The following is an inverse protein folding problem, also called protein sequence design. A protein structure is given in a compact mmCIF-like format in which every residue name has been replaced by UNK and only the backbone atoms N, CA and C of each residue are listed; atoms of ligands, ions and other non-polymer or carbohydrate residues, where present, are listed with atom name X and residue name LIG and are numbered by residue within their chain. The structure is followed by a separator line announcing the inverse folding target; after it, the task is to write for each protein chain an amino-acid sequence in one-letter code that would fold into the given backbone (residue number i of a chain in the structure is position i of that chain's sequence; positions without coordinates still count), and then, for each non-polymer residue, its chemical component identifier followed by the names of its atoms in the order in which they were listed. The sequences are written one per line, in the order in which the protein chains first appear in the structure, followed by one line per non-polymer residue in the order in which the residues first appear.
data_IF_703014381568
#
_entry.id   IF_703014381568
#
_cell.length_a   1.000
_cell.length_b   1.000
_cell.length_c   1.000
_cell.angle_alpha   90.00
_cell.angle_beta   90.00
_cell.angle_gamma   90.00
#
_symmetry.space_group_name_H-M   'P 1'
#
loop_
_entity.id
_entity.type
_entity.pdbx_description
1 polymer ?
#
# COMPACT_ATOMS: atom_id res chain seq x y z
N UNK A 1 -44.23 -19.85 22.20
CA UNK A 1 -43.54 -20.10 20.96
C UNK A 1 -41.69 -19.31 21.19
N UNK A 2 -40.90 -19.47 21.56
CA UNK A 2 -39.57 -19.30 21.63
C UNK A 2 -39.03 -18.84 19.79
N UNK A 3 -38.89 -17.65 19.66
CA UNK A 3 -38.11 -17.40 18.14
C UNK A 3 -36.87 -17.01 18.72
N UNK A 4 -35.93 -18.33 18.39
CA UNK A 4 -34.35 -18.24 18.20
C UNK A 4 -34.15 -17.36 16.80
N UNK A 5 -34.22 -15.60 16.85
CA UNK A 5 -33.58 -15.12 16.05
C UNK A 5 -32.07 -14.94 16.28
N UNK A 6 -31.65 -15.67 14.97
CA UNK A 6 -30.47 -15.66 15.07
C UNK A 6 -29.73 -14.57 14.23
N UNK A 7 -29.32 -13.52 15.15
CA UNK A 7 -28.86 -12.13 14.33
C UNK A 7 -27.40 -12.52 14.21
N UNK A 8 -27.25 -12.75 13.29
CA UNK A 8 -26.02 -13.27 11.99
C UNK A 8 -25.42 -11.76 12.06
N UNK A 9 -24.61 -11.54 12.65
CA UNK A 9 -23.72 -9.94 12.73
C UNK A 9 -22.74 -10.27 11.45
N UNK A 10 -23.28 -10.00 9.97
CA UNK A 10 -22.51 -9.89 9.13
C UNK A 10 -21.45 -9.09 9.14
N UNK A 11 -20.31 -9.07 9.38
CA UNK A 11 -19.09 -8.45 9.11
C UNK A 11 -18.83 -7.87 7.89
N UNK A 12 -19.46 -6.94 7.16
CA UNK A 12 -19.56 -6.07 6.11
C UNK A 12 -18.71 -4.89 6.48
N UNK A 13 -17.35 -5.13 6.88
CA UNK A 13 -16.70 -3.56 6.53
C UNK A 13 -15.15 -4.46 5.97
N UNK A 14 -15.20 -5.46 5.41
CA UNK A 14 -14.00 -5.86 3.77
C UNK A 14 -15.02 -5.31 2.59
N UNK A 15 -14.05 -4.91 1.50
CA UNK A 15 -14.73 -4.24 0.35
C UNK A 15 -14.33 -6.11 -0.40
N UNK A 16 -15.61 -6.20 -0.14
CA UNK A 16 -16.27 -7.70 -0.85
C UNK A 16 -16.09 -7.71 -2.05
N UNK A 17 -15.03 -7.69 -2.77
CA UNK A 17 -15.00 -8.24 -4.42
C UNK A 17 -15.57 -9.32 -4.25
N UNK A 18 -17.02 -9.04 -4.53
CA UNK A 18 -17.72 -10.12 -4.99
C UNK A 18 -17.28 -10.61 -6.72
N UNK A 19 -16.12 -11.52 -6.93
CA UNK A 19 -15.75 -11.38 -8.21
C UNK A 19 -16.60 -12.34 -8.18
N UNK A 20 -17.82 -12.22 -9.24
CA UNK A 20 -18.58 -12.92 -9.88
C UNK A 20 -17.73 -14.08 -10.95
N UNK A 21 -16.82 -14.95 -9.94
CA UNK A 21 -16.41 -15.86 -11.23
C UNK A 21 -17.22 -16.97 -12.18
N UNK A 22 -17.17 -16.06 -13.26
CA UNK A 22 -17.34 -16.70 -14.40
C UNK A 22 -16.98 -18.42 -14.17
N UNK A 23 -17.75 -18.83 -14.05
CA UNK A 23 -17.71 -20.58 -15.08
C UNK A 23 -16.23 -21.11 -15.04
N UNK A 24 -15.17 -20.77 -14.54
CA UNK A 24 -13.50 -21.42 -14.63
C UNK A 24 -13.63 -22.49 -13.54
N UNK A 25 -13.17 -23.31 -14.43
CA UNK A 25 -12.69 -25.03 -13.46
C UNK A 25 -11.65 -24.52 -12.85
N UNK A 26 -11.34 -23.68 -11.78
CA UNK A 26 -10.34 -23.82 -11.14
C UNK A 26 -10.12 -24.63 -10.18
N UNK A 27 -9.24 -25.86 -10.68
CA UNK A 27 -8.24 -27.00 -9.92
C UNK A 27 -7.27 -26.23 -8.87
N UNK A 28 -7.95 -25.80 -7.84
CA UNK A 28 -7.32 -24.69 -6.83
C UNK A 28 -5.67 -25.04 -6.47
N UNK A 29 -4.53 -24.25 -6.93
CA UNK A 29 -3.58 -24.39 -6.38
C UNK A 29 -3.10 -23.98 -5.11
N UNK A 30 -4.22 -24.24 -4.50
CA UNK A 30 -4.09 -23.49 -2.87
C UNK A 30 -3.00 -24.33 -1.90
N UNK A 31 -2.75 -25.50 -2.39
CA UNK A 31 -1.75 -26.56 -1.57
C UNK A 31 -0.28 -25.97 -1.83
N UNK A 32 0.03 -25.64 -2.63
CA UNK A 32 1.25 -25.68 -3.36
C UNK A 32 1.36 -23.84 -2.73
N UNK A 33 0.79 -23.20 -2.42
CA UNK A 33 0.66 -21.87 -2.01
C UNK A 33 1.23 -21.41 -0.33
N UNK A 34 0.64 -22.75 -0.02
CA UNK A 34 0.73 -22.75 1.14
C UNK A 34 1.79 -23.78 2.04
N UNK A 35 2.52 -24.91 1.19
CA UNK A 35 3.45 -25.04 1.44
C UNK A 35 5.01 -24.16 0.90
N UNK A 36 4.68 -23.19 -0.24
CA UNK A 36 5.58 -22.06 0.15
C UNK A 36 5.46 -21.18 1.29
N UNK A 37 4.41 -20.74 1.60
CA UNK A 37 4.41 -20.10 2.75
C UNK A 37 4.87 -20.58 3.62
N UNK A 38 4.60 -22.10 4.17
CA UNK A 38 5.35 -22.72 5.24
C UNK A 38 6.99 -22.64 5.48
N UNK A 39 7.36 -22.91 4.28
CA UNK A 39 8.67 -23.42 3.98
C UNK A 39 9.63 -21.56 3.79
N UNK A 40 9.12 -20.79 3.13
CA UNK A 40 9.65 -19.20 3.56
C UNK A 40 9.64 -19.16 4.83
N UNK A 41 8.22 -19.41 6.01
CA UNK A 41 8.22 -19.12 7.07
C UNK A 41 9.97 -20.06 8.12
N UNK A 42 9.93 -21.55 7.77
CA UNK A 42 11.18 -22.44 8.51
C UNK A 42 12.17 -21.47 8.27
N UNK A 43 12.42 -21.20 6.88
CA UNK A 43 13.49 -20.47 6.53
C UNK A 43 13.72 -19.15 7.22
N UNK A 44 12.85 -17.97 7.13
CA UNK A 44 12.69 -16.82 8.11
C UNK A 44 13.12 -17.61 9.34
N UNK A 45 13.05 -18.21 10.17
CA UNK A 45 12.92 -18.81 11.36
C UNK A 45 14.48 -19.36 11.81
N UNK A 46 14.97 -20.15 11.28
CA UNK A 46 16.65 -20.31 10.65
C UNK A 46 17.13 -19.50 10.33
N UNK A 47 17.06 -18.30 9.74
CA UNK A 47 18.06 -17.04 9.49
C UNK A 47 17.56 -16.14 10.23
N UNK A 48 16.89 -16.16 11.08
CA UNK A 48 17.11 -15.25 12.77
C UNK A 48 17.52 -15.90 13.81
N UNK A 49 17.48 -17.59 13.86
CA UNK A 49 18.53 -18.22 14.53
C UNK A 49 19.40 -18.12 14.07
N UNK A 50 20.24 -17.78 12.65
CA UNK A 50 21.55 -17.87 12.71
C UNK A 50 22.03 -16.66 13.31
N UNK A 51 21.33 -15.25 13.39
CA UNK A 51 21.82 -14.12 13.27
C UNK A 51 21.66 -13.88 14.62
N UNK A 52 20.54 -14.45 15.57
CA UNK A 52 20.57 -14.08 17.15
C UNK A 52 22.58 -14.59 17.44
N UNK A 53 22.56 -16.00 17.24
CA UNK A 53 23.78 -16.54 17.24
C UNK A 53 24.97 -15.71 16.74
N UNK A 54 24.83 -15.71 15.83
CA UNK A 54 25.89 -14.64 15.41
C UNK A 54 26.30 -13.54 16.43
N UNK A 55 25.10 -12.79 16.98
CA UNK A 55 25.46 -11.60 17.82
C UNK A 55 25.23 -12.09 18.74
N UNK A 56 25.13 -13.34 19.54
CA UNK A 56 25.62 -13.75 20.60
C UNK A 56 27.31 -13.85 20.75
N UNK A 57 27.46 -14.63 19.37
CA UNK A 57 29.30 -14.14 19.16
C UNK A 57 29.57 -13.45 19.77
N UNK A 58 29.66 -12.52 18.54
CA UNK A 58 29.87 -11.09 18.72
C UNK A 58 30.14 -10.46 19.80
N UNK A 59 29.31 -10.66 21.01
CA UNK A 59 29.03 -10.05 22.50
C UNK A 59 29.91 -10.74 23.36
N UNK A 60 30.56 -12.35 22.87
CA UNK A 60 31.05 -13.20 23.82
C UNK A 60 32.58 -12.88 24.67
N UNK A 61 33.04 -11.59 23.80
CA UNK A 61 34.26 -10.66 24.35
C UNK A 61 33.91 -9.29 24.17
N UNK A 62 34.00 -8.78 25.25
CA UNK A 62 34.79 -8.77 26.74
C UNK A 62 33.79 -8.07 27.89
N UNK A 63 32.92 -9.17 28.08
CA UNK A 63 31.75 -8.91 28.89
C UNK A 63 31.26 -10.20 29.46
N UNK A 64 31.83 -10.68 30.09
CA UNK A 64 31.45 -12.43 30.73
C UNK A 64 30.00 -12.41 31.28
N UNK A 65 29.80 -11.46 32.08
CA UNK A 65 28.69 -11.59 32.85
C UNK A 65 27.24 -10.93 31.91
N UNK A 66 27.24 -10.40 31.12
CA UNK A 66 26.34 -9.68 30.36
C UNK A 66 25.64 -10.85 29.39
N UNK A 67 26.75 -12.11 28.99
CA UNK A 67 27.00 -12.65 27.93
C UNK A 67 25.75 -13.78 28.97
N UNK A 68 26.36 -14.18 30.41
CA UNK A 68 25.42 -14.88 30.91
C UNK A 68 24.03 -15.06 31.25
N UNK A 69 23.84 -13.14 31.73
CA UNK A 69 22.51 -12.83 31.75
C UNK A 69 21.60 -12.95 30.51
N UNK A 70 21.76 -12.58 29.43
CA UNK A 70 21.52 -12.82 27.96
C UNK A 70 20.82 -14.40 27.81
N UNK A 71 22.00 -15.37 28.41
CA UNK A 71 21.70 -16.72 27.91
C UNK A 71 20.09 -17.09 29.00
N UNK A 72 20.94 -16.86 30.31
CA UNK A 72 19.83 -16.78 31.21
C UNK A 72 17.94 -16.71 30.93
N UNK A 73 18.40 -14.99 30.61
CA UNK A 73 17.09 -14.77 29.67
C UNK A 73 16.28 -15.46 28.14
N UNK A 74 16.93 -16.05 27.80
CA UNK A 74 16.94 -16.91 26.46
C UNK A 74 16.08 -17.66 26.74
N UNK A 75 15.99 -18.52 27.97
CA UNK A 75 15.35 -19.89 28.42
C UNK A 75 14.23 -19.07 29.27
N UNK A 76 14.09 -18.38 29.99
CA UNK A 76 13.16 -17.71 31.26
C UNK A 76 12.10 -16.54 30.57
N UNK A 77 12.95 -15.90 29.58
CA UNK A 77 11.91 -14.55 28.83
C UNK A 77 12.41 -14.17 28.05
N UNK A 78 12.27 -15.04 26.50
CA UNK A 78 12.55 -15.10 25.70
C UNK A 78 11.81 -13.22 24.52
N UNK A 79 10.67 -12.34 25.10
CA UNK A 79 10.92 -11.01 24.65
C UNK A 79 11.88 -10.30 25.59
N UNK A 80 11.91 -10.38 26.78
CA UNK A 80 12.64 -9.51 27.43
C UNK A 80 14.28 -9.52 26.71
N UNK A 81 15.26 -10.87 26.77
CA UNK A 81 15.94 -11.74 25.77
C UNK A 81 15.79 -10.57 24.55
N UNK A 82 14.62 -10.37 23.99
CA UNK A 82 15.43 -9.98 22.82
C UNK A 82 15.17 -8.10 22.33
N UNK A 83 14.42 -8.19 23.56
CA UNK A 83 14.70 -6.37 24.10
C UNK A 83 16.22 -6.13 24.47
N UNK A 84 16.24 -7.07 25.44
CA UNK A 84 18.12 -6.52 26.18
C UNK A 84 18.92 -6.88 24.90
N UNK A 85 18.81 -7.90 23.41
CA UNK A 85 19.94 -7.89 23.05
C UNK A 85 19.77 -6.96 21.72
N UNK A 86 18.96 -6.44 21.64
CA UNK A 86 18.53 -5.02 20.66
C UNK A 86 19.10 -3.81 20.88
N UNK A 87 18.94 -3.93 22.45
CA UNK A 87 20.05 -1.95 22.58
C UNK A 87 21.09 -2.47 22.34
N UNK A 88 22.22 -3.93 22.79
CA UNK A 88 23.84 -3.91 22.79
C UNK A 88 23.69 -4.43 20.98
N UNK A 89 22.78 -4.32 20.28
CA UNK A 89 23.36 -4.55 18.80
C UNK A 89 23.71 -3.53 18.64
N UNK A 90 25.06 -3.09 17.47
CA UNK A 90 25.14 -1.55 16.91
C UNK A 90 23.76 -1.63 15.95
N UNK A 91 22.90 -0.66 15.55
CA UNK A 91 21.85 0.48 15.34
C UNK A 91 22.09 -0.28 13.31
N UNK A 92 23.32 -0.53 13.13
CA UNK A 92 23.46 -1.13 11.53
C UNK A 92 23.11 -2.25 11.53
N UNK A 93 23.13 -3.36 12.18
CA UNK A 93 22.16 -4.40 12.35
C UNK A 93 20.77 -4.53 12.75
N UNK A 94 20.39 -3.63 13.78
CA UNK A 94 19.00 -3.52 13.72
C UNK A 94 17.93 -3.15 12.44
N UNK A 95 18.15 -2.48 11.21
CA UNK A 95 18.19 -2.86 10.19
C UNK A 95 17.63 -4.08 9.57
N UNK A 96 18.30 -4.52 9.92
CA UNK A 96 18.46 -6.42 8.94
C UNK A 96 17.42 -7.44 9.66
N UNK A 97 17.49 -6.43 11.12
CA UNK A 97 16.73 -8.16 12.10
C UNK A 97 15.33 -7.98 12.50
N UNK A 98 14.29 -7.23 11.41
CA UNK A 98 13.00 -6.98 11.56
C UNK A 98 12.68 -5.59 10.60
N UNK A 99 13.25 -4.61 10.22
CA UNK A 99 12.45 -3.33 9.61
C UNK A 99 12.45 -3.68 7.73
N UNK A 100 13.56 -4.57 7.63
CA UNK A 100 12.91 -4.64 6.00
C UNK A 100 12.60 -5.34 5.14
N UNK A 101 11.51 -5.84 5.94
CA UNK A 101 9.82 -6.45 5.15
C UNK A 101 8.96 -5.40 5.48
N UNK A 102 8.98 -5.46 6.76
CA UNK A 102 7.67 -4.49 7.62
C UNK A 102 7.48 -3.09 7.00
N UNK A 103 8.51 -2.40 6.70
CA UNK A 103 8.67 -1.11 6.08
C UNK A 103 8.88 -0.91 4.81
N UNK A 104 9.24 -1.91 3.90
CA UNK A 104 9.23 -1.57 2.76
C UNK A 104 7.89 -1.87 2.08
N UNK A 105 6.75 -1.02 2.28
CA UNK A 105 5.74 -1.24 2.20
C UNK A 105 6.01 -1.67 0.33
N UNK A 106 4.86 -3.10 0.16
CA UNK A 106 5.18 -3.91 -1.07
C UNK A 106 4.90 -2.64 -1.89
N UNK A 107 5.78 -2.51 -2.77
CA UNK A 107 5.74 -1.38 -4.13
C UNK A 107 4.37 -1.33 -5.15
N UNK A 108 3.59 -1.96 -5.06
CA UNK A 108 2.37 -1.61 -5.52
C UNK A 108 1.39 -1.14 -5.29
N UNK A 109 1.08 -1.29 -3.75
CA UNK A 109 -0.30 -0.87 -3.18
C UNK A 109 -0.62 0.58 -2.75
N UNK A 110 0.45 1.26 -2.25
CA UNK A 110 0.67 2.31 -1.89
C UNK A 110 0.70 3.75 -2.92
N UNK A 111 1.51 3.16 -4.17
CA UNK A 111 1.28 4.24 -5.06
C UNK A 111 0.28 4.47 -5.71
N UNK A 112 -0.57 3.52 -6.09
CA UNK A 112 -1.77 3.65 -7.43
C UNK A 112 -2.59 4.50 -6.69
N UNK A 113 -2.83 4.63 -5.29
CA UNK A 113 -4.09 5.06 -4.87
C UNK A 113 -3.38 6.52 -4.47
N UNK A 114 -2.32 6.79 -4.59
CA UNK A 114 -1.36 8.18 -4.26
C UNK A 114 -1.32 8.71 -5.65
N UNK A 115 -1.31 8.11 -6.87
CA UNK A 115 -1.28 8.85 -8.08
C UNK A 115 -3.00 9.33 -8.51
N UNK A 116 -3.49 8.59 -8.14
CA UNK A 116 -5.31 8.58 -8.49
C UNK A 116 -5.34 9.93 -7.43
N UNK A 117 -5.05 9.87 -6.35
CA UNK A 117 -5.46 10.69 -5.12
C UNK A 117 -4.90 12.42 -5.77
N UNK A 118 -3.65 12.19 -6.48
CA UNK A 118 -2.98 13.18 -7.22
C UNK A 118 -3.54 13.88 -8.49
N UNK A 119 -4.23 12.94 -9.23
CA UNK A 119 -5.14 13.56 -9.91
C UNK A 119 -6.30 13.64 -9.77
N UNK A 120 -7.01 13.20 -8.66
CA UNK A 120 -8.48 13.98 -8.04
C UNK A 120 -8.11 15.37 -7.67
N UNK A 121 -6.89 15.47 -6.83
CA UNK A 121 -6.27 16.79 -5.98
C UNK A 121 -6.59 17.99 -7.11
N UNK A 122 -5.81 17.06 -8.35
CA UNK A 122 -5.64 18.31 -10.02
C UNK A 122 -6.81 18.61 -9.95
N UNK A 123 -7.62 18.37 -9.71
CA UNK A 123 -9.18 18.30 -11.12
C UNK A 123 -9.97 19.08 -9.77
N UNK A 124 -10.17 18.74 -8.28
CA UNK A 124 -10.91 19.41 -7.79
C UNK A 124 -10.25 20.86 -6.50
N UNK A 125 -9.17 20.79 -6.92
CA UNK A 125 -7.95 21.64 -5.94
C UNK A 125 -7.11 22.16 -6.40
N UNK A 126 -6.48 22.43 -7.85
CA UNK A 126 -5.52 22.71 -8.97
C UNK A 126 -4.27 24.18 -7.87
N UNK A 127 -4.82 24.66 -7.13
CA UNK A 127 -3.90 25.34 -6.37
C UNK A 127 -2.98 24.50 -5.42
N UNK A 128 -3.98 23.72 -4.47
CA UNK A 128 -3.80 22.95 -3.71
C UNK A 128 -2.01 21.77 -4.28
N UNK A 129 -3.12 21.20 -5.41
CA UNK A 129 -1.72 20.51 -6.38
C UNK A 129 -0.77 20.94 -6.31
N UNK A 130 -0.62 22.43 -7.00
CA UNK A 130 0.57 22.74 -7.23
C UNK A 130 1.44 22.75 -6.22
N UNK A 131 0.99 23.17 -5.12
CA UNK A 131 2.01 23.30 -3.79
C UNK A 131 2.63 22.11 -3.45
N UNK A 132 1.38 21.33 -3.62
CA UNK A 132 2.00 19.55 -3.61
C UNK A 132 3.12 18.99 -4.34
N UNK A 133 3.58 19.50 -5.73
CA UNK A 133 3.99 19.42 -6.85
C UNK A 133 5.70 20.38 -6.52
N UNK A 134 5.47 21.58 -6.11
CA UNK A 134 6.51 22.16 -5.66
C UNK A 134 7.35 21.30 -4.06
N UNK A 135 6.57 21.25 -3.24
CA UNK A 135 7.13 20.25 -2.08
C UNK A 135 7.80 19.03 -2.03
N UNK A 136 6.84 18.50 -3.44
CA UNK A 136 7.84 17.23 -3.60
C UNK A 136 9.07 17.17 -4.32
N UNK A 137 9.39 18.23 -4.77
CA UNK A 137 10.95 18.69 -5.67
C UNK A 137 11.55 19.07 -4.35
N UNK A 138 11.59 20.09 -3.60
CA UNK A 138 12.01 21.03 -3.06
C UNK A 138 12.25 20.22 -1.44
N UNK A 139 11.26 19.85 -1.18
CA UNK A 139 11.06 19.72 0.46
C UNK A 139 10.25 18.30 0.53
N UNK A 140 10.99 17.03 0.53
CA UNK A 140 10.05 15.59 0.57
C UNK A 140 9.79 15.26 1.71
N UNK A 141 9.99 15.69 2.71
CA UNK A 141 9.74 15.36 4.21
C UNK A 141 8.70 16.36 4.47
N UNK A 142 7.97 17.74 3.89
CA UNK A 142 6.95 18.53 4.19
C UNK A 142 5.72 18.05 3.59
N UNK A 143 6.25 17.71 1.93
CA UNK A 143 5.10 16.91 1.01
C UNK A 143 4.80 15.58 1.79
N UNK A 144 5.29 14.53 2.23
CA UNK A 144 4.97 13.64 3.00
C UNK A 144 3.94 14.21 4.20
N UNK A 145 4.58 15.05 5.20
CA UNK A 145 3.76 15.21 5.98
C UNK A 145 1.74 16.43 5.47
N UNK A 146 2.56 16.82 4.32
CA UNK A 146 1.10 17.43 4.05
C UNK A 146 0.24 16.50 2.85
N UNK A 147 0.96 15.32 2.71
CA UNK A 147 0.19 13.92 1.72
C UNK A 147 -0.41 13.55 3.03
N UNK A 148 0.11 13.54 4.09
CA UNK A 148 -0.20 12.46 5.41
C UNK A 148 -1.50 13.52 5.71
N UNK A 149 -1.62 14.66 5.93
CA UNK A 149 -2.51 15.79 6.25
C UNK A 149 -3.96 15.23 5.67
N UNK A 150 -4.00 15.42 4.17
CA UNK A 150 -4.79 15.48 3.13
C UNK A 150 -4.95 13.99 3.38
N UNK A 151 -4.46 13.18 3.17
CA UNK A 151 -4.95 11.55 3.04
C UNK A 151 -6.07 11.34 4.48
N UNK A 152 -5.67 12.03 6.02
CA UNK A 152 -6.22 11.41 7.27
C UNK A 152 -7.56 12.55 7.07
N UNK A 153 -7.64 13.75 6.33
CA UNK A 153 -8.81 14.52 6.29
C UNK A 153 -9.63 13.81 5.44
N UNK A 154 -9.04 13.23 3.95
CA UNK A 154 -10.10 12.49 2.95
C UNK A 154 -10.73 11.27 3.63
N UNK A 155 -10.16 9.97 4.45
CA UNK A 155 -10.16 8.92 4.98
C UNK A 155 -11.15 9.68 6.05
N UNK A 156 -10.88 10.62 7.01
CA UNK A 156 -12.05 11.23 8.13
C UNK A 156 -12.91 11.62 7.35
N UNK A 157 -13.13 11.91 6.11
CA UNK A 157 -14.80 12.53 5.24
C UNK A 157 -15.03 11.25 4.44
N UNK A 158 -14.87 9.73 3.85
CA UNK A 158 -15.15 9.34 3.59
C UNK A 158 -15.05 8.23 4.13
N UNK A 159 -14.15 7.74 5.59
CA UNK A 159 -14.46 6.51 6.00
C UNK A 159 -14.82 6.90 7.50
N UNK A 160 -15.15 7.92 7.69
CA UNK A 160 -15.72 8.44 9.31
C UNK A 160 -16.80 7.14 9.32
N UNK A 161 -16.99 6.37 10.49
CA UNK A 161 -17.71 5.91 10.74
C UNK A 161 -19.01 6.72 11.23
N UNK A 162 -20.05 6.82 10.79
CA UNK A 162 -21.20 7.53 11.11
C UNK A 162 -21.44 7.78 12.63
N UNK A 163 -21.32 8.52 13.01
CA UNK A 163 -21.13 8.74 14.96
C UNK A 163 -22.73 8.18 15.11
N UNK A 164 -23.45 8.29 14.63
CA UNK A 164 -25.22 8.40 14.99
C UNK A 164 -24.96 6.53 15.07
N UNK A 165 -24.27 5.86 14.22
CA UNK A 165 -24.59 4.62 14.70
C UNK A 165 -23.66 3.87 15.73
N UNK A 166 -22.32 4.68 15.88
CA UNK A 166 -21.93 4.37 17.00
C UNK A 166 -22.87 4.77 18.26
N UNK A 167 -23.55 5.88 18.45
CA UNK A 167 -24.17 6.01 19.52
C UNK A 167 -25.28 4.79 19.61
N UNK A 168 -26.21 4.87 18.70
CA UNK A 168 -27.08 4.12 18.85
C UNK A 168 -26.86 2.47 19.04
N UNK A 169 -25.60 1.76 18.58
CA UNK A 169 -24.84 0.73 19.36
C UNK A 169 -24.81 0.56 20.82
N UNK A 170 -24.49 1.59 20.92
CA UNK A 170 -24.38 1.96 22.75
C UNK A 170 -25.19 2.38 23.74
N UNK A 171 -26.46 2.81 22.76
CA UNK A 171 -27.95 2.47 23.75
C UNK A 171 -28.36 1.72 23.41
N UNK A 172 -27.89 0.45 22.59
CA UNK A 172 -29.03 -0.91 22.45
C UNK A 172 -27.97 -1.42 23.30
N UNK A 173 -27.17 -1.44 23.40
CA UNK A 173 -26.13 -2.32 24.43
C UNK A 173 -26.95 -1.82 26.04
N UNK A 174 -26.88 -0.72 26.50
CA UNK A 174 -26.70 -0.05 27.64
C UNK A 174 -29.03 -0.59 27.77
N UNK A 175 -29.55 -0.99 26.72
CA UNK A 175 -30.79 -0.96 26.64
C UNK A 175 -30.88 -2.04 27.81
N UNK A 176 -32.21 -2.15 28.31
CA UNK A 176 -32.30 -3.49 29.50
C UNK A 176 -33.61 -4.00 28.53
N UNK A 177 -35.11 -3.02 28.44
CA UNK A 177 -36.27 -3.49 27.84
C UNK A 177 -36.10 -4.20 26.55
N UNK A 178 -37.16 -4.70 26.39
CA UNK A 178 -37.62 -5.42 24.56
C UNK A 178 -37.55 -4.55 24.05
N UNK A 179 -38.34 -3.47 24.45
CA UNK A 179 -39.52 -2.68 23.07
C UNK A 179 -37.99 -1.77 23.24
N UNK A 180 -37.31 -1.19 24.00
CA UNK A 180 -36.51 0.35 23.53
C UNK A 180 -35.25 -0.60 22.24
N UNK A 181 -34.63 -1.70 23.07
CA UNK A 181 -33.96 -2.46 22.41
C UNK A 181 -34.60 -2.54 21.16
N UNK A 182 -35.94 -2.90 20.43
CA UNK A 182 -36.68 -3.33 19.16
C UNK A 182 -36.68 -1.40 18.10
N UNK A 183 -37.06 -0.80 19.03
CA UNK A 183 -36.92 0.54 18.91
C UNK A 183 -35.58 1.22 18.39
N UNK A 184 -34.18 0.96 18.95
CA UNK A 184 -33.24 1.42 18.76
C UNK A 184 -32.92 0.30 17.80
N UNK A 185 -33.01 -0.46 17.55
CA UNK A 185 -32.74 -1.60 16.12
C UNK A 185 -33.33 -1.04 14.95
N UNK A 186 -34.70 -0.52 14.59
CA UNK A 186 -35.05 -0.01 13.72
C UNK A 186 -34.74 1.30 13.53
N UNK A 187 -34.04 2.29 14.58
CA UNK A 187 -33.58 3.34 14.23
C UNK A 187 -32.19 2.69 13.15
N UNK A 188 -31.30 2.11 13.74
CA UNK A 188 -29.87 1.50 13.60
C UNK A 188 -29.99 1.23 12.11
N UNK A 189 -31.25 0.39 12.01
CA UNK A 189 -31.23 -0.22 10.36
C UNK A 189 -31.67 0.94 9.72
N UNK A 190 -32.16 1.95 9.64
CA UNK A 190 -32.28 3.08 8.77
C UNK A 190 -31.15 3.24 8.73
N UNK A 191 -30.76 4.19 9.71
CA UNK A 191 -29.28 5.13 9.71
C UNK A 191 -27.94 4.16 8.79
N UNK A 192 -27.94 3.00 8.87
CA UNK A 192 -27.34 2.03 8.45
C UNK A 192 -27.62 1.53 6.70
N UNK A 193 -28.56 1.83 6.66
CA UNK A 193 -29.38 1.77 4.97
C UNK A 193 -29.10 3.11 4.30
N UNK A 194 -29.15 4.06 5.00
CA UNK A 194 -28.88 5.50 4.45
C UNK A 194 -27.11 5.63 4.13
N UNK A 195 -26.21 5.29 5.50
CA UNK A 195 -24.87 5.52 4.99
C UNK A 195 -24.60 4.31 3.72
N UNK A 196 -25.31 2.86 3.49
CA UNK A 196 -25.18 2.02 2.41
C UNK A 196 -25.46 2.47 1.76
N UNK A 197 -26.75 3.68 0.86
CA UNK A 197 -27.30 3.68 -0.36
C UNK A 197 -25.95 5.22 -0.16
N UNK A 198 -25.81 6.04 0.58
CA UNK A 198 -24.69 7.01 0.16
C UNK A 198 -23.67 6.35 -0.55
N UNK A 199 -23.31 5.60 0.15
CA UNK A 199 -21.79 4.75 -0.44
C UNK A 199 -22.17 4.12 -1.84
N UNK A 200 -23.27 3.67 -2.16
CA UNK A 200 -23.22 3.32 -3.27
C UNK A 200 -23.40 4.11 -4.73
N UNK A 201 -24.48 5.69 -3.64
CA UNK A 201 -24.01 6.46 -4.93
C UNK A 201 -22.61 7.16 -4.99
N UNK A 202 -21.82 7.05 -4.33
CA UNK A 202 -20.45 7.73 -4.80
C UNK A 202 -19.94 6.00 -5.43
N UNK A 203 -20.31 5.07 -5.64
CA UNK A 203 -19.58 3.90 -6.46
C UNK A 203 -20.30 4.10 -8.00
N UNK A 204 -21.64 4.74 -7.97
CA UNK A 204 -21.59 5.33 -9.40
C UNK A 204 -21.22 6.09 -9.94
N UNK A 205 -21.06 7.11 -9.09
CA UNK A 205 -20.40 8.44 -10.00
C UNK A 205 -19.37 7.74 -10.28
N UNK A 206 -18.19 7.28 -9.39
CA UNK A 206 -16.86 6.63 -9.81
C UNK A 206 -16.60 5.39 -10.72
N UNK A 207 -18.14 4.86 -11.03
CA UNK A 207 -18.16 3.87 -12.55
C UNK A 207 -18.55 4.98 -13.56
N UNK A 208 -19.27 5.75 -13.31
CA UNK A 208 -19.59 6.64 -14.42
C UNK A 208 -18.29 7.76 -14.84
N UNK A 209 -17.27 8.18 -13.77
CA UNK A 209 -16.23 8.60 -14.11
C UNK A 209 -15.42 7.46 -15.13
N UNK A 210 -15.24 6.45 -14.49
CA UNK A 210 -13.86 5.20 -15.42
C UNK A 210 -15.27 4.99 -16.74
N UNK A 211 -16.22 5.29 -17.10
CA UNK A 211 -17.45 4.76 -18.09
C UNK A 211 -16.63 6.19 -19.01
N UNK A 212 -16.28 7.17 -18.69
CA UNK A 212 -15.98 8.48 -19.11
C UNK A 212 -14.68 7.85 -19.74
N UNK A 213 -13.74 7.58 -19.13
CA UNK A 213 -11.98 7.26 -18.73
C UNK A 213 -12.04 6.23 -20.06
N UNK A 214 -12.80 5.10 -19.87
CA UNK A 214 -12.57 4.59 -20.60
C UNK A 214 -12.94 5.00 -22.48
N UNK A 215 -14.35 5.70 -22.38
CA UNK A 215 -14.46 6.46 -23.94
C UNK A 215 -13.36 7.28 -24.38
N UNK A 216 -12.64 7.94 -23.41
CA UNK A 216 -11.61 8.53 -23.99
C UNK A 216 -10.39 8.04 -24.56
N UNK A 217 -9.80 6.43 -23.67
CA UNK A 217 -9.19 5.93 -24.75
C UNK A 217 -9.52 4.96 -25.72
N UNK A 218 -10.82 4.76 -26.16
CA UNK A 218 -11.23 4.36 -27.06
C UNK A 218 -10.95 5.27 -28.06
N UNK A 219 -11.50 6.45 -27.99
CA UNK A 219 -10.81 7.55 -29.05
C UNK A 219 -9.68 7.94 -29.40
N UNK A 220 -9.17 7.94 -27.87
CA UNK A 220 -7.51 7.89 -28.73
C UNK A 220 -6.89 6.76 -29.17
N UNK A 221 -7.65 5.85 -29.36
CA UNK A 221 -6.72 4.55 -29.64
C UNK A 221 -7.62 4.33 -31.34
N UNK A 222 -8.52 4.50 -31.57
CA UNK A 222 -8.93 4.97 -32.66
C UNK A 222 -8.49 5.88 -33.84
N UNK A 223 -7.93 7.55 -33.32
CA UNK A 223 -7.18 8.56 -33.45
C UNK A 223 -5.58 7.78 -33.83
N UNK A 224 -5.03 7.07 -33.14
CA UNK A 224 -4.37 6.78 -33.41
C UNK A 224 -4.12 5.07 -34.70
N UNK A 225 -5.45 4.36 -35.14
CA UNK A 225 -5.14 3.40 -35.65
C UNK A 225 -5.57 3.97 -36.85
N UNK A 226 -5.90 5.49 -37.29
CA UNK A 226 -6.47 6.14 -38.46
C UNK A 226 -4.79 6.48 -38.99
N UNK A 227 -4.01 7.27 -38.05
CA UNK A 227 -2.66 7.68 -38.20
C UNK A 227 -1.84 6.71 -38.24
N UNK A 228 -1.89 5.56 -38.25
CA UNK A 228 -0.73 4.34 -37.93
C UNK A 228 0.34 4.75 -39.44
N UNK A 229 -0.58 4.39 -40.50
CA UNK A 229 0.21 4.31 -41.87
C UNK A 229 1.11 5.50 -42.08
N UNK A 230 0.26 6.96 -41.45
CA UNK A 230 1.32 7.74 -41.27
C UNK A 230 2.37 7.82 -40.78
N UNK A 231 2.22 7.63 -39.71
CA UNK A 231 3.62 7.49 -38.70
C UNK A 231 4.29 6.13 -38.90
N UNK A 232 3.77 4.98 -39.56
CA UNK A 232 4.69 4.16 -40.37
C UNK A 232 5.70 4.82 -41.48
N UNK A 233 5.27 5.54 -42.22
CA UNK A 233 5.59 5.94 -43.21
C UNK A 233 6.68 7.12 -43.24
N UNK A 234 6.51 7.78 -42.16
CA UNK A 234 7.66 8.87 -41.36
C UNK A 234 8.90 8.10 -40.73
N UNK A 235 8.53 7.18 -40.07
CA UNK A 235 9.53 6.12 -39.48
C UNK A 235 10.33 5.49 -40.34
N UNK A 236 10.03 5.13 -41.43
CA UNK A 236 10.22 4.33 -42.42
C UNK A 236 11.19 4.74 -43.46
N UNK A 237 10.48 6.49 -43.37
CA UNK A 237 11.21 7.23 -44.35
C UNK A 237 12.91 7.78 -42.93
N UNK A 238 12.67 7.96 -41.90
CA UNK A 238 13.77 8.16 -40.86
C UNK A 238 14.81 7.50 -41.27
N UNK A 239 14.29 5.77 -41.62
CA UNK A 239 15.24 4.80 -41.45
C UNK A 239 16.19 4.77 -42.36
N UNK A 240 15.00 5.20 -43.75
CA UNK A 240 16.02 5.05 -45.26
C UNK A 240 16.79 6.39 -45.29
N UNK A 241 16.77 7.22 -44.72
CA UNK A 241 17.21 8.59 -44.90
C UNK A 241 18.57 8.75 -43.89
N UNK A 242 18.64 7.96 -42.76
CA UNK A 242 19.68 7.28 -42.26
C UNK A 242 20.86 6.44 -42.45
N UNK A 243 20.39 6.05 -43.57
CA UNK A 243 20.99 4.94 -44.37
C UNK A 243 22.11 5.92 -45.08
N UNK A 244 21.74 6.84 -46.20
CA UNK A 244 22.30 8.04 -46.84
C UNK A 244 23.62 8.81 -45.69
N UNK A 245 22.98 8.90 -44.41
CA UNK A 245 23.83 9.57 -43.76
C UNK A 245 25.01 8.92 -43.18
N UNK A 246 26.42 8.92 -44.84
CA UNK A 246 27.70 8.43 -44.49
C UNK A 246 27.88 7.89 -42.76
N UNK A 247 28.55 6.81 -42.18
CA UNK A 247 28.82 6.79 -40.55
C UNK A 247 29.60 8.02 -40.20
N UNK A 248 28.61 8.54 -39.55
CA UNK A 248 29.58 10.25 -38.89
C UNK A 248 30.08 9.66 -38.01
N UNK A 249 31.50 9.70 -38.36
CA UNK A 249 33.05 9.10 -38.26
C UNK A 249 33.05 9.43 -36.64
N UNK A 250 32.42 8.35 -36.03
CA UNK A 250 32.83 8.66 -34.07
C UNK A 250 33.77 8.35 -34.01
N UNK A 251 34.86 8.29 -34.60
CA UNK A 251 36.53 8.67 -34.25
C UNK A 251 36.76 10.03 -33.49
N UNK A 252 36.08 10.48 -33.90
CA UNK A 252 35.99 12.30 -33.43
C UNK A 252 35.79 12.61 -32.24
N UNK A 253 34.77 12.02 -31.45
CA UNK A 253 34.97 12.16 -30.10
C UNK A 253 35.47 11.40 -29.55
N UNK A 254 36.73 12.54 -29.44
CA UNK A 254 37.93 12.44 -28.59
C UNK A 254 37.13 12.08 -27.11
N UNK A 255 38.85 11.47 -26.35
CA UNK A 255 38.27 10.96 -24.86
C UNK A 255 37.08 12.10 -24.02
N UNK A 256 36.32 11.69 -24.09
CA UNK A 256 35.45 13.09 -22.73
C UNK A 256 35.99 12.98 -21.09
N UNK A 257 36.88 13.92 -21.32
CA UNK A 257 37.62 13.54 -19.84
C UNK A 257 36.81 14.15 -19.03
N UNK A 258 36.20 13.13 -18.17
CA UNK A 258 35.39 13.16 -17.12
C UNK A 258 36.51 14.24 -16.12
N UNK A 259 36.36 15.55 -16.24
CA UNK A 259 36.40 16.71 -15.25
C UNK A 259 35.80 16.03 -14.01
N UNK A 260 36.59 15.57 -13.12
CA UNK A 260 36.32 15.31 -11.35
C UNK A 260 36.70 16.33 -11.21
N UNK A 261 35.60 17.08 -10.89
CA UNK A 261 35.36 18.02 -9.97
C UNK A 261 35.19 18.13 -8.86
N UNK A 262 36.10 17.14 -8.26
CA UNK A 262 36.38 16.98 -6.62
C UNK A 262 36.57 18.61 -6.23
N UNK A 263 35.71 19.40 -5.94
CA UNK A 263 35.49 20.25 -4.93
C UNK A 263 34.77 20.23 -3.94
N UNK A 264 36.00 19.81 -2.77
CA UNK A 264 35.41 20.06 -1.44
C UNK A 264 35.42 21.06 -0.92
N UNK A 265 34.50 21.74 -0.20
CA UNK A 265 34.37 22.24 0.88
C UNK A 265 33.12 22.13 1.91
#
# INVERSE_FOLDING_TARGET
MKYVIIIIVIALSGPCYAQEHSGYNDEHPTRQRDKDSRDARLKRRADMKKRIDAALNQIKDPDSEHFEKLSKLRESDPRQFMHELKLKMPSSDEKKLGRDHIGKSRPGHGGRFRERFLEHLKTTDPERFEKIEKLRTEHPEEFRNEMGKIFSSFRQKYFKKDERIETLVTSYRAATDDADKNRINQELRTVVVEVFEMRMKMKEKELDYFKSRVGQLENALETYRKSKDAICDKRLLELLDRTADKPKDRSAHGPVERRLDNSAK
#
